data_IF_540868381898
#
_entry.id   IF_540868381898
#
_cell.length_a   1.000
_cell.length_b   1.000
_cell.length_c   1.000
_cell.angle_alpha   90.00
_cell.angle_beta   90.00
_cell.angle_gamma   90.00
#
_symmetry.space_group_name_H-M   'P 1'
#
loop_
_entity.id
_entity.type
_entity.pdbx_description
1 polymer ?
#
# COMPACT_ATOMS: atom_id res chain seq x y z
N UNK A 1 -18.71 7.02 -4.90
CA UNK A 1 -18.12 6.61 -3.13
C UNK A 1 -16.43 7.24 -3.31
N UNK A 2 -16.50 7.57 -2.14
CA UNK A 2 -14.96 8.37 -1.90
C UNK A 2 -14.21 6.58 -0.93
N UNK A 3 -13.46 6.00 -1.34
CA UNK A 3 -12.84 5.17 -0.69
C UNK A 3 -11.73 5.68 0.26
N UNK A 4 -11.93 5.34 1.20
CA UNK A 4 -10.69 6.17 2.90
C UNK A 4 -10.13 4.74 3.19
N UNK A 5 -8.84 5.17 2.54
CA UNK A 5 -7.70 4.32 3.16
C UNK A 5 -7.04 4.67 4.45
N UNK A 6 -6.49 4.24 5.32
CA UNK A 6 -5.18 4.88 6.20
C UNK A 6 -4.13 5.08 5.85
N UNK A 7 -3.68 4.23 4.92
CA UNK A 7 -2.36 4.63 4.21
C UNK A 7 -2.43 4.17 2.92
N UNK A 8 -1.70 4.96 2.17
CA UNK A 8 -1.52 5.30 0.55
C UNK A 8 -0.02 4.61 0.57
N UNK A 9 0.59 4.34 -0.07
CA UNK A 9 2.18 3.57 -0.54
C UNK A 9 1.94 4.00 -2.03
N UNK A 10 2.98 4.69 -2.54
CA UNK A 10 2.98 4.79 -3.57
C UNK A 10 4.53 4.47 -4.35
N UNK A 11 4.31 3.83 -5.30
CA UNK A 11 5.36 2.80 -6.00
C UNK A 11 5.06 1.19 -5.54
N UNK A 12 5.23 0.61 -6.49
CA UNK A 12 5.38 -0.91 -6.28
C UNK A 12 6.59 -1.52 -6.34
N UNK A 13 7.46 -0.58 -6.68
CA UNK A 13 9.01 -1.50 -6.70
C UNK A 13 8.79 -2.33 -5.24
N UNK A 14 10.54 -2.86 -5.16
CA UNK A 14 10.66 -3.75 -3.83
C UNK A 14 10.43 -2.97 -2.33
N UNK A 15 10.79 -1.39 -2.33
CA UNK A 15 10.40 -0.45 -1.19
C UNK A 15 8.88 -0.51 -0.74
N UNK A 16 8.35 -0.26 -1.90
CA UNK A 16 6.84 -0.35 -1.38
C UNK A 16 5.66 -1.57 -1.73
N UNK A 17 5.95 -2.66 -1.86
CA UNK A 17 6.24 -4.05 -1.56
C UNK A 17 6.30 -4.38 -0.38
N UNK A 18 7.64 -4.26 -0.06
CA UNK A 18 7.97 -4.44 1.54
C UNK A 18 7.33 -3.58 2.61
N UNK A 19 6.98 -2.40 2.48
CA UNK A 19 6.11 -1.69 3.09
C UNK A 19 5.08 -2.55 3.49
N UNK A 20 4.29 -2.50 1.98
CA UNK A 20 2.64 -3.02 2.17
C UNK A 20 2.83 -4.57 3.43
N UNK A 21 3.39 -5.36 2.90
CA UNK A 21 3.99 -6.68 3.43
C UNK A 21 4.22 -6.26 4.84
N UNK A 22 4.95 -5.28 4.94
CA UNK A 22 5.25 -5.23 6.90
C UNK A 22 4.25 -4.69 7.17
N UNK A 23 3.00 -3.74 6.58
CA UNK A 23 1.26 -3.69 7.14
C UNK A 23 0.76 -4.83 7.39
N UNK A 24 0.82 -5.70 6.51
CA UNK A 24 0.16 -6.88 6.92
C UNK A 24 0.19 -7.34 7.77
N UNK A 25 1.78 -8.21 8.32
CA UNK A 25 2.19 -8.53 9.05
C UNK A 25 1.86 -7.86 10.38
N UNK A 26 1.74 -6.45 10.45
CA UNK A 26 1.37 -6.16 11.49
C UNK A 26 -0.09 -5.66 11.74
N UNK A 27 -0.91 -6.50 11.07
CA UNK A 27 -2.22 -6.34 11.26
C UNK A 27 -2.85 -5.27 10.24
N UNK A 28 -2.57 -4.27 9.79
CA UNK A 28 -2.57 -3.26 9.29
C UNK A 28 -2.88 -3.31 7.94
N UNK A 29 -4.89 -3.79 7.76
CA UNK A 29 -5.17 -3.76 5.85
C UNK A 29 -5.90 -2.95 5.49
N UNK A 30 -6.19 -1.85 5.98
CA UNK A 30 -7.11 -0.58 4.84
C UNK A 30 -6.07 0.06 4.35
N UNK A 31 -5.17 -0.45 3.72
CA UNK A 31 -3.86 0.49 3.10
C UNK A 31 -3.98 0.14 1.56
N UNK A 32 -3.58 1.24 0.59
CA UNK A 32 -3.82 1.01 -0.90
C UNK A 32 -1.98 1.28 -1.26
N UNK A 33 -1.78 0.03 -2.36
CA UNK A 33 -0.24 0.28 -3.11
C UNK A 33 -0.70 0.89 -4.69
N UNK A 34 -0.20 2.04 -4.78
CA UNK A 34 -0.30 2.92 -6.15
C UNK A 34 0.95 2.81 -7.03
N UNK A 35 0.78 1.87 -8.22
CA UNK A 35 1.69 2.05 -8.99
C UNK A 35 1.76 2.39 -10.23
N UNK A 36 2.66 3.60 -10.86
CA UNK A 36 2.21 4.47 -12.25
C UNK A 36 3.01 3.02 -13.41
N UNK A 37 2.18 2.08 -13.94
CA UNK A 37 2.22 1.44 -15.15
C UNK A 37 1.90 2.50 -16.60
N UNK A 38 2.51 2.18 -17.22
CA UNK A 38 2.58 3.13 -18.48
C UNK A 38 1.65 2.40 -19.28
#
# INVERSE_FOLDING_TARGET
MIDTYDIVVVGAGPVGLATAIGLQQRGISNFLVLDQTR
#
